data_IF_410264234008
#
_entry.id   IF_410264234008
#
_cell.length_a   1.000
_cell.length_b   1.000
_cell.length_c   1.000
_cell.angle_alpha   90.00
_cell.angle_beta   90.00
_cell.angle_gamma   90.00
#
_symmetry.space_group_name_H-M   'P 1'
#
loop_
_entity.id
_entity.type
_entity.pdbx_description
1 polymer ?
#
# COMPACT_ATOMS: atom_id res chain seq x y z
N UNK A 1 4.83 -3.80 18.68
CA UNK A 1 5.11 -3.28 17.14
C UNK A 1 4.49 -1.90 16.98
N UNK A 2 5.30 -0.90 16.89
CA UNK A 2 4.83 0.53 16.65
C UNK A 2 4.57 0.93 15.20
N UNK A 3 3.47 2.34 15.83
CA UNK A 3 3.36 2.87 14.21
C UNK A 3 4.22 4.03 13.75
N UNK A 4 4.90 3.70 13.28
CA UNK A 4 5.95 4.28 12.28
C UNK A 4 5.66 5.68 11.81
N UNK A 5 5.87 6.62 12.12
CA UNK A 5 5.41 8.25 12.09
C UNK A 5 6.25 8.70 11.00
N UNK A 6 5.91 8.95 9.53
CA UNK A 6 6.36 8.75 8.04
C UNK A 6 6.33 10.68 8.04
N UNK A 7 5.60 10.94 8.42
CA UNK A 7 5.23 12.77 8.46
C UNK A 7 3.69 13.03 9.43
N UNK A 8 3.64 14.16 9.31
CA UNK A 8 2.43 14.40 10.00
C UNK A 8 0.95 13.93 9.96
N UNK A 9 0.52 13.12 10.30
CA UNK A 9 -0.65 12.99 10.20
C UNK A 9 -0.47 11.39 9.55
N UNK A 10 0.83 10.80 9.10
CA UNK A 10 1.06 9.72 8.32
C UNK A 10 1.51 8.75 8.90
N UNK A 11 1.65 7.35 9.12
CA UNK A 11 1.85 6.39 9.86
C UNK A 11 1.76 4.97 8.87
N UNK A 12 3.17 4.17 9.42
CA UNK A 12 3.35 2.80 8.54
C UNK A 12 3.41 1.93 9.61
N UNK A 13 2.93 0.85 9.18
CA UNK A 13 3.64 -0.55 10.06
C UNK A 13 3.73 -1.57 8.98
N UNK A 14 4.85 -2.45 9.42
CA UNK A 14 4.40 -3.69 8.92
C UNK A 14 4.48 -4.87 9.77
N UNK A 15 3.94 -5.71 9.11
CA UNK A 15 2.99 -7.26 9.70
C UNK A 15 3.63 -8.55 8.81
N UNK A 16 3.95 -9.31 9.50
CA UNK A 16 4.13 -10.72 9.23
C UNK A 16 2.72 -11.49 8.70
N UNK A 17 3.22 -11.50 7.25
CA UNK A 17 1.82 -11.94 6.27
C UNK A 17 1.87 -13.60 6.85
N UNK A 18 0.32 -14.17 7.27
CA UNK A 18 0.39 -15.25 7.49
C UNK A 18 0.36 -16.12 6.82
N UNK A 19 0.27 -16.15 4.77
CA UNK A 19 0.67 -17.32 4.29
C UNK A 19 2.03 -16.90 3.90
N UNK A 20 2.75 -16.22 4.07
CA UNK A 20 4.00 -16.38 3.52
C UNK A 20 4.50 -17.73 4.09
N UNK A 21 5.96 -18.20 3.53
CA UNK A 21 6.45 -19.21 3.58
C UNK A 21 7.93 -19.18 3.26
N UNK A 22 9.03 -19.91 3.73
CA UNK A 22 10.05 -19.79 3.54
C UNK A 22 10.64 -20.49 2.36
N UNK A 23 11.34 -19.96 1.31
CA UNK A 23 12.58 -20.90 0.08
C UNK A 23 11.81 -20.67 -0.88
N UNK A 24 10.70 -19.51 -1.32
CA UNK A 24 10.18 -19.52 -2.61
C UNK A 24 11.46 -18.83 -3.29
N UNK A 25 11.66 -19.95 -4.31
CA UNK A 25 12.70 -19.03 -5.62
C UNK A 25 11.96 -17.83 -6.11
N UNK A 26 13.30 -17.09 -6.40
CA UNK A 26 13.80 -16.18 -6.60
C UNK A 26 12.40 -15.49 -8.26
N UNK A 27 11.67 -14.63 -8.40
CA UNK A 27 10.96 -14.37 -9.29
C UNK A 27 9.52 -15.02 -9.00
N UNK A 28 9.57 -15.86 -8.45
CA UNK A 28 7.92 -16.40 -8.50
C UNK A 28 7.03 -15.74 -7.83
N UNK A 29 6.20 -16.69 -7.45
CA UNK A 29 4.50 -15.87 -7.44
C UNK A 29 4.65 -15.62 -5.84
N UNK A 30 5.57 -16.59 -4.87
CA UNK A 30 5.76 -16.84 -3.51
C UNK A 30 7.05 -16.01 -3.19
N UNK A 31 7.91 -15.50 -4.48
CA UNK A 31 8.63 -14.44 -3.76
C UNK A 31 8.49 -13.12 -3.21
N UNK A 32 7.98 -12.78 -1.77
CA UNK A 32 7.65 -11.88 -1.52
C UNK A 32 8.59 -11.83 -0.17
N UNK A 33 8.51 -10.51 0.74
CA UNK A 33 9.01 -10.45 1.91
C UNK A 33 8.11 -11.39 2.81
N UNK A 34 8.32 -11.31 4.13
CA UNK A 34 7.00 -11.79 5.24
C UNK A 34 6.89 -10.75 5.28
N UNK A 35 7.12 -9.87 5.77
CA UNK A 35 6.60 -8.51 6.27
C UNK A 35 6.22 -7.65 5.23
N UNK A 36 4.84 -6.88 5.31
CA UNK A 36 4.46 -6.48 4.46
C UNK A 36 3.64 -5.09 5.13
N UNK A 37 3.78 -4.27 4.62
CA UNK A 37 3.59 -2.53 4.84
C UNK A 37 1.63 -2.25 4.87
N UNK A 38 1.88 -1.79 5.82
CA UNK A 38 0.14 -1.15 5.71
C UNK A 38 0.13 0.53 5.93
N UNK A 39 -0.70 1.04 6.34
CA UNK A 39 -0.23 2.72 5.98
C UNK A 39 -1.83 3.27 6.91
N UNK A 40 -1.70 4.10 7.69
CA UNK A 40 -2.59 4.89 8.39
C UNK A 40 -2.08 6.44 8.13
N UNK A 41 -3.31 7.27 7.33
CA UNK A 41 -3.50 8.50 7.17
C UNK A 41 -4.30 9.36 7.82
N UNK A 42 -4.23 9.86 8.73
CA UNK A 42 -5.05 11.27 9.30
C UNK A 42 -5.51 12.73 8.16
N UNK A 43 -6.11 11.92 6.89
CA UNK A 43 -7.03 12.66 6.21
C UNK A 43 -7.60 13.82 6.99
N UNK A 44 -8.22 15.18 6.05
CA UNK A 44 -8.98 15.88 6.83
C UNK A 44 -10.27 15.79 7.32
N UNK A 45 -10.79 14.77 7.03
CA UNK A 45 -12.10 14.63 7.33
C UNK A 45 -11.95 12.82 7.59
N UNK A 46 -11.40 12.37 7.44
CA UNK A 46 -11.24 10.61 7.47
C UNK A 46 -10.13 10.37 8.25
N UNK A 47 -10.08 9.08 8.90
CA UNK A 47 -8.61 8.45 9.60
C UNK A 47 -8.86 7.53 8.35
N UNK A 48 -8.04 7.27 7.42
CA UNK A 48 -8.12 6.19 6.08
C UNK A 48 -6.68 5.08 6.71
N UNK A 49 -7.27 3.93 6.04
CA UNK A 49 -6.28 2.33 6.62
C UNK A 49 -6.41 2.17 5.29
N UNK A 50 -4.81 1.57 4.53
CA UNK A 50 -4.71 1.58 3.43
C UNK A 50 -4.07 -0.24 3.42
N UNK A 51 -4.50 -1.24 2.79
CA UNK A 51 -4.10 -2.45 3.08
C UNK A 51 -4.04 -3.17 4.62
N UNK A 52 -4.46 -2.75 5.53
CA UNK A 52 -4.25 -3.20 6.54
C UNK A 52 -4.40 -4.64 6.76
N UNK A 53 -3.26 -4.80 7.35
CA UNK A 53 -2.97 -6.10 8.09
C UNK A 53 -2.72 -6.18 9.85
N UNK A 54 -3.04 -7.03 10.62
CA UNK A 54 -3.06 -6.75 12.00
C UNK A 54 -1.46 -7.87 12.50
N UNK A 55 -0.73 -7.00 12.85
CA UNK A 55 0.34 -7.53 14.02
C UNK A 55 0.00 -8.96 14.77
N UNK A 56 0.68 -9.61 15.14
CA UNK A 56 0.93 -10.82 15.71
C UNK A 56 -0.15 -10.18 16.94
N UNK A 57 0.76 -9.41 17.93
CA UNK A 57 0.33 -8.58 18.88
C UNK A 57 -0.86 -7.64 18.95
N UNK A 58 -1.72 -7.88 18.34
CA UNK A 58 -3.13 -7.80 17.64
C UNK A 58 -3.67 -7.17 19.10
N UNK A 59 -4.23 -7.60 19.82
CA UNK A 59 -4.91 -6.68 20.92
C UNK A 59 -4.05 -5.71 21.91
N UNK A 60 -2.63 -5.67 21.56
CA UNK A 60 -1.96 -4.32 22.12
C UNK A 60 -1.92 -3.25 21.27
N UNK A 61 -2.14 -3.68 19.59
CA UNK A 61 -1.75 -2.49 18.22
C UNK A 61 -3.42 -1.89 18.41
N UNK A 62 -4.18 -3.11 18.39
CA UNK A 62 -5.82 -2.73 18.40
C UNK A 62 -5.91 -1.42 19.68
N UNK A 63 -5.32 -1.36 20.37
CA UNK A 63 -5.84 -0.73 21.54
C UNK A 63 -5.25 0.41 21.26
N UNK A 64 -3.98 0.93 21.08
CA UNK A 64 -3.25 1.70 20.02
C UNK A 64 -4.18 2.33 19.49
N UNK A 65 -4.45 1.57 18.06
CA UNK A 65 -5.12 2.02 17.22
C UNK A 65 -7.00 2.61 17.28
N UNK A 66 -7.33 2.09 18.55
CA UNK A 66 -8.51 2.69 19.25
C UNK A 66 -8.11 3.78 19.70
N UNK A 67 -6.95 4.13 20.70
CA UNK A 67 -7.00 5.62 21.26
C UNK A 67 -6.92 6.52 20.28
N UNK A 68 -6.11 6.24 19.44
CA UNK A 68 -6.00 7.07 17.71
C UNK A 68 -6.92 7.35 17.57
N UNK A 69 -7.51 6.41 16.86
CA UNK A 69 -9.07 6.89 16.10
C UNK A 69 -10.01 7.64 17.09
N UNK A 70 -10.36 7.44 18.24
CA UNK A 70 -11.55 7.98 19.36
C UNK A 70 -10.55 9.16 19.58
N UNK A 71 -9.36 9.83 19.74
CA UNK A 71 -8.84 10.69 19.86
C UNK A 71 -8.77 11.46 18.48
N UNK A 72 -8.78 10.64 17.47
CA UNK A 72 -9.24 12.04 15.77
C UNK A 72 -10.09 12.08 16.00
N UNK A 73 -11.63 10.94 16.30
CA UNK A 73 -13.23 11.46 15.99
C UNK A 73 -13.55 11.64 14.17
N UNK A 74 -13.40 10.90 13.77
CA UNK A 74 -13.33 11.55 12.44
C UNK A 74 -13.73 9.61 11.59
N UNK A 75 -14.62 9.32 10.97
CA UNK A 75 -14.82 8.73 10.29
C UNK A 75 -13.75 7.65 9.71
N UNK A 76 -13.88 6.46 9.87
CA UNK A 76 -12.66 5.49 9.07
C UNK A 76 -13.04 5.13 8.13
N UNK A 77 -12.26 4.67 6.81
CA UNK A 77 -12.38 4.59 5.70
C UNK A 77 -10.76 3.66 5.60
N UNK A 78 -11.32 1.91 4.62
CA UNK A 78 -10.78 1.22 4.82
C UNK A 78 -10.04 1.35 2.95
N UNK A 79 -9.30 1.85 2.85
CA UNK A 79 -9.07 1.38 0.84
C UNK A 79 -7.76 0.26 1.02
N UNK A 80 -8.18 -0.37 -0.07
CA UNK A 80 -7.78 -1.78 -0.71
C UNK A 80 -6.93 -1.28 -2.21
N UNK A 81 -5.56 -1.89 -2.00
CA UNK A 81 -4.91 -1.58 -3.99
C UNK A 81 -5.28 -2.24 -4.44
N UNK A 82 -5.22 -3.63 -4.02
CA UNK A 82 -5.51 -4.49 -4.99
C UNK A 82 -6.01 -6.17 -4.68
N UNK A 83 -7.02 -6.77 -4.52
CA UNK A 83 -7.71 -7.74 -4.22
C UNK A 83 -6.89 -8.87 -3.49
N UNK A 84 -5.65 -8.99 -2.94
CA UNK A 84 -5.18 -10.02 -2.73
C UNK A 84 -4.58 -9.06 -1.06
N UNK A 85 -5.10 -7.92 -1.38
CA UNK A 85 -4.71 -6.83 0.09
C UNK A 85 -5.98 -6.82 0.77
N UNK A 86 -6.77 -7.72 0.51
CA UNK A 86 -8.06 -7.56 1.80
C UNK A 86 -7.69 -7.53 3.66
N UNK A 87 -6.87 -8.42 3.46
CA UNK A 87 -6.06 -8.86 5.14
C UNK A 87 -6.86 -8.92 6.23
N UNK A 88 -7.16 -7.83 6.78
CA UNK A 88 -8.03 -7.85 8.10
C UNK A 88 -8.98 -6.43 8.30
N UNK A 89 -8.93 -6.32 6.82
CA UNK A 89 -9.89 -5.67 6.62
C UNK A 89 -11.40 -5.56 6.86
N UNK A 90 -12.14 -6.66 6.92
CA UNK A 90 -13.19 -7.06 7.09
C UNK A 90 -13.56 -6.67 8.43
N UNK A 91 -12.53 -7.17 8.89
CA UNK A 91 -12.39 -6.81 10.74
C UNK A 91 -12.23 -5.81 11.24
N UNK A 92 -11.46 -5.05 10.44
CA UNK A 92 -11.65 -3.87 11.14
C UNK A 92 -12.55 -2.56 10.33
N UNK A 93 -13.29 -3.31 9.32
CA UNK A 93 -14.56 -2.26 9.08
C UNK A 93 -15.57 -2.35 9.92
N UNK A 94 -15.89 -3.55 10.69
CA UNK A 94 -16.85 -3.87 11.56
C UNK A 94 -16.30 -3.43 13.06
N UNK A 95 -15.18 -3.21 13.30
CA UNK A 95 -14.86 -2.40 14.80
C UNK A 95 -14.96 -1.12 14.54
N UNK A 96 -14.76 -0.52 13.43
CA UNK A 96 -14.79 0.84 13.13
C UNK A 96 -16.08 1.07 12.91
N UNK A 97 -16.85 0.19 12.39
CA UNK A 97 -18.01 1.29 11.47
C UNK A 97 -17.64 1.71 9.94
N UNK A 98 -16.12 0.91 9.53
CA UNK A 98 -15.62 1.34 8.52
C UNK A 98 -16.21 1.66 7.08
N UNK A 99 -16.18 2.59 6.12
CA UNK A 99 -16.61 2.74 5.16
C UNK A 99 -15.05 1.57 3.96
N UNK A 100 -15.61 0.82 3.26
CA UNK A 100 -14.82 -0.13 2.66
C UNK A 100 -14.63 0.57 0.46
N UNK A 101 -13.26 0.93 0.15
CA UNK A 101 -13.27 1.12 -1.29
C UNK A 101 -11.99 0.62 -1.53
N UNK A 102 -12.06 -0.04 -3.21
CA UNK A 102 -11.57 -0.16 -3.87
C UNK A 102 -11.34 0.85 -4.60
N UNK A 103 -12.52 1.62 -5.22
CA UNK A 103 -12.56 2.37 -6.53
C UNK A 103 -12.32 3.98 -6.62
N UNK A 104 -12.55 4.64 -7.56
CA UNK A 104 -12.34 5.88 -7.81
C UNK A 104 -13.20 6.92 -7.13
N UNK A 105 -14.36 6.05 -7.01
CA UNK A 105 -15.94 6.88 -6.11
C UNK A 105 -15.40 7.23 -4.95
N UNK A 106 -16.20 8.26 -3.93
CA UNK A 106 -16.07 8.37 -2.77
C UNK A 106 -14.82 8.00 -2.09
N UNK A 107 -13.66 8.68 -2.52
CA UNK A 107 -12.31 8.61 -1.87
C UNK A 107 -12.93 9.59 -0.79
N UNK A 108 -12.16 9.90 0.76
CA UNK A 108 -11.83 10.83 1.46
C UNK A 108 -11.03 12.22 0.98
N UNK A 109 -11.45 13.12 0.80
CA UNK A 109 -10.66 14.24 0.70
C UNK A 109 -9.10 14.23 1.33
N UNK A 110 -8.17 14.50 0.21
CA UNK A 110 -6.72 13.87 0.37
C UNK A 110 -5.77 12.83 0.10
N UNK A 111 -7.17 12.19 -0.52
CA UNK A 111 -6.76 11.04 -1.30
C UNK A 111 -6.95 11.43 -2.80
N UNK A 112 -6.19 10.85 -3.66
CA UNK A 112 -6.55 10.50 -4.69
C UNK A 112 -6.12 9.11 -5.62
N UNK A 113 -6.38 8.24 -6.62
CA UNK A 113 -6.10 7.14 -7.16
C UNK A 113 -5.94 7.24 -8.79
N UNK A 114 -4.80 6.39 -8.78
CA UNK A 114 -4.10 6.08 -10.19
C UNK A 114 -4.64 4.43 -10.43
N UNK A 115 -5.63 4.09 -11.07
CA UNK A 115 -6.20 2.17 -11.07
C UNK A 115 -4.90 2.30 -12.65
N UNK A 116 -4.21 1.30 -11.94
CA UNK A 116 -3.08 0.52 -13.33
C UNK A 116 -3.61 -0.37 -13.60
N UNK A 117 -4.06 0.42 -15.34
CA UNK A 117 -5.10 -0.24 -16.45
C UNK A 117 -4.36 -1.89 -17.13
N UNK A 118 -5.37 -2.72 -16.79
CA UNK A 118 -5.45 -4.34 -16.99
C UNK A 118 -4.63 -5.28 -15.64
N UNK A 119 -3.96 -4.25 -14.70
CA UNK A 119 -3.03 -4.37 -13.72
C UNK A 119 -4.05 -5.16 -12.60
N UNK A 120 -5.40 -4.93 -12.21
CA UNK A 120 -6.28 -5.33 -11.10
C UNK A 120 -5.83 -4.38 -9.84
N UNK A 121 -4.96 -3.28 -10.22
CA UNK A 121 -4.57 -2.08 -8.77
C UNK A 121 -4.74 -0.79 -8.98
N UNK A 122 -5.19 -0.59 -7.87
CA UNK A 122 -5.19 0.62 -7.39
C UNK A 122 -4.23 1.21 -6.74
N UNK A 123 -3.34 2.75 -7.26
CA UNK A 123 -1.92 2.96 -6.39
C UNK A 123 -2.69 4.40 -6.04
N UNK A 124 -2.73 4.63 -4.37
CA UNK A 124 -2.99 5.79 -4.00
C UNK A 124 -2.16 6.97 -3.84
N UNK A 125 -2.68 8.24 -3.90
CA UNK A 125 -1.65 8.85 -4.09
C UNK A 125 -2.51 10.19 -2.69
N UNK A 126 -1.25 10.57 -1.83
CA UNK A 126 -1.56 11.16 -0.63
C UNK A 126 -0.92 12.58 -1.25
N UNK A 127 -1.72 13.62 -2.19
CA UNK A 127 -0.94 14.86 -2.35
C UNK A 127 -0.66 15.74 -0.73
N UNK A 128 -0.58 16.01 0.04
CA UNK A 128 -0.41 16.53 0.94
C UNK A 128 0.95 16.34 1.81
N UNK A 129 1.40 14.62 1.48
CA UNK A 129 2.61 14.20 1.62
C UNK A 129 3.74 13.85 0.42
N UNK A 130 2.88 14.08 -0.64
CA UNK A 130 3.68 13.83 -1.90
C UNK A 130 4.27 12.28 -1.55
N UNK A 131 3.03 11.21 -1.38
CA UNK A 131 3.20 9.74 -0.87
C UNK A 131 2.62 9.20 -2.22
N UNK A 132 3.34 8.03 -2.80
CA UNK A 132 2.37 6.84 -3.07
C UNK A 132 2.32 5.39 -2.52
N UNK A 133 1.17 5.13 -2.21
CA UNK A 133 0.90 3.98 -1.79
C UNK A 133 0.34 2.93 -2.74
N UNK A 134 1.38 1.75 -3.48
CA UNK A 134 0.87 1.14 -4.31
C UNK A 134 0.91 -0.15 -3.16
N UNK A 135 0.29 -0.95 -4.11
CA UNK A 135 0.20 -2.72 -3.42
C UNK A 135 1.26 -3.57 -4.58
N UNK A 136 0.76 -4.44 -5.30
CA UNK A 136 1.76 -5.34 -5.81
C UNK A 136 2.64 -5.19 -6.97
N UNK A 137 2.26 -4.10 -7.70
CA UNK A 137 3.07 -4.14 -8.86
C UNK A 137 4.23 -2.64 -8.88
N UNK A 138 4.05 -2.11 -7.86
CA UNK A 138 5.92 -1.63 -7.78
C UNK A 138 6.06 -1.51 -6.04
N UNK A 139 7.09 -2.25 -5.83
CA UNK A 139 8.02 -2.98 -4.50
C UNK A 139 9.08 -2.91 -4.09
N UNK A 140 9.20 -2.73 -3.14
CA UNK A 140 10.60 -2.30 -2.99
C UNK A 140 11.85 -3.53 -3.33
N UNK A 141 12.84 -2.69 -3.58
CA UNK A 141 14.33 -3.31 -3.72
C UNK A 141 14.92 -3.51 -2.87
N UNK A 142 15.31 -5.15 -3.23
CA UNK A 142 16.49 -5.52 -2.22
C UNK A 142 17.83 -4.48 -2.20
N UNK A 143 18.70 -4.39 -1.16
CA UNK A 143 19.29 -2.79 -1.01
C UNK A 143 19.16 -1.40 -1.16
N UNK A 144 17.64 -1.03 -0.94
CA UNK A 144 17.18 -0.02 -1.07
C UNK A 144 16.34 0.59 -2.95
N UNK A 145 15.87 1.46 -3.04
CA UNK A 145 14.93 1.90 -4.28
C UNK A 145 13.29 0.87 -4.36
N UNK A 146 13.04 0.94 -5.99
CA UNK A 146 12.04 0.35 -5.91
C UNK A 146 12.39 -0.51 -7.15
N UNK A 147 11.24 -1.44 -7.66
CA UNK A 147 11.24 -2.33 -8.36
C UNK A 147 9.59 -2.19 -8.79
N UNK A 148 9.56 -3.02 -10.75
CA UNK A 148 8.03 -3.54 -10.64
C UNK A 148 7.90 -4.91 -10.37
N UNK A 149 7.07 -5.71 -9.46
CA UNK A 149 7.04 -6.96 -9.96
C UNK A 149 7.88 -8.13 -10.96
N UNK A 150 7.57 -9.52 -10.36
CA UNK A 150 8.31 -10.11 -11.17
C UNK A 150 7.06 -10.37 -12.15
N UNK A 151 7.48 -10.64 -13.20
CA UNK A 151 6.59 -11.19 -14.39
C UNK A 151 5.48 -12.32 -13.96
N UNK A 152 6.54 -13.28 -12.96
CA UNK A 152 5.00 -14.63 -12.35
C UNK A 152 3.89 -14.25 -11.83
N UNK A 153 3.74 -13.00 -11.25
CA UNK A 153 2.60 -11.77 -10.14
C UNK A 153 1.89 -11.32 -11.24
N UNK A 154 2.24 -11.28 -12.72
CA UNK A 154 1.38 -10.90 -13.74
C UNK A 154 0.19 -12.00 -14.17
N UNK A 155 0.75 -13.24 -13.79
CA UNK A 155 -0.11 -14.30 -14.26
C UNK A 155 -1.66 -15.06 -14.38
N UNK A 156 -1.86 -14.10 -13.05
CA UNK A 156 -3.42 -13.89 -12.22
C UNK A 156 -4.13 -13.18 -13.04
N UNK A 157 -3.71 -12.21 -13.75
CA UNK A 157 -4.50 -11.54 -14.62
C UNK A 157 -5.21 -12.26 -15.68
N UNK A 158 -6.84 -11.89 -15.70
CA UNK A 158 -7.50 -12.27 -16.74
C UNK A 158 -6.56 -12.37 -18.32
N UNK A 159 -6.03 -11.01 -18.20
CA UNK A 159 -5.22 -10.84 -19.81
C UNK A 159 -4.00 -10.65 -19.22
N UNK A 160 -3.11 -11.50 -19.03
CA UNK A 160 -1.74 -11.32 -18.50
C UNK A 160 -1.06 -10.29 -19.07
N UNK A 161 -0.14 -9.25 -18.62
CA UNK A 161 0.48 -8.16 -18.78
C UNK A 161 2.19 -8.41 -19.07
N UNK A 162 2.95 -7.54 -20.08
CA UNK A 162 4.41 -7.82 -19.61
C UNK A 162 4.70 -7.06 -18.70
N UNK A 163 6.42 -6.87 -18.37
CA UNK A 163 6.93 -6.06 -17.24
C UNK A 163 6.72 -4.54 -18.36
N UNK A 164 6.74 -4.86 -19.73
CA UNK A 164 6.77 -3.20 -20.30
C UNK A 164 5.75 -2.66 -20.63
N UNK A 165 4.45 -3.58 -20.69
CA UNK A 165 3.08 -2.76 -20.54
C UNK A 165 2.62 -2.60 -19.28
N UNK A 166 2.67 -3.17 -18.41
CA UNK A 166 2.91 -2.72 -17.43
C UNK A 166 3.74 -1.05 -16.61
N UNK A 167 5.07 -1.28 -16.82
CA UNK A 167 5.79 0.16 -16.81
C UNK A 167 4.82 1.19 -17.47
N UNK A 168 4.61 0.64 -19.21
CA UNK A 168 4.17 1.73 -20.04
C UNK A 168 2.58 2.14 -19.18
N UNK A 169 1.95 1.63 -18.69
CA UNK A 169 0.53 2.00 -18.08
C UNK A 169 0.76 2.58 -16.79
N UNK A 170 1.65 2.17 -15.54
CA UNK A 170 2.47 3.19 -14.64
C UNK A 170 2.99 4.24 -14.81
N UNK A 171 3.55 4.88 -16.47
CA UNK A 171 4.13 5.84 -16.58
C UNK A 171 3.54 7.57 -16.42
N UNK A 172 2.59 7.80 -16.45
CA UNK A 172 1.94 9.23 -15.65
C UNK A 172 1.91 8.84 -14.07
N UNK A 173 2.39 8.00 -13.43
CA UNK A 173 3.25 8.45 -11.66
C UNK A 173 4.67 9.19 -12.18
N UNK A 174 4.94 9.47 -13.01
CA UNK A 174 6.25 10.12 -13.55
C UNK A 174 5.54 11.66 -13.11
N UNK A 175 4.73 11.95 -13.64
CA UNK A 175 3.99 13.62 -13.66
C UNK A 175 3.88 13.77 -12.47
N UNK A 176 3.67 12.98 -10.98
CA UNK A 176 3.46 13.64 -9.75
C UNK A 176 4.58 13.69 -8.99
N UNK A 177 4.77 14.82 -8.50
CA UNK A 177 6.00 15.05 -7.49
C UNK A 177 6.23 13.94 -6.14
N UNK A 178 6.27 12.84 -6.89
CA UNK A 178 6.22 11.76 -5.52
C UNK A 178 7.48 12.22 -5.14
N UNK A 179 7.65 12.34 -3.17
CA UNK A 179 8.63 12.61 -2.44
C UNK A 179 9.04 11.01 -1.44
N UNK A 180 7.83 10.24 -1.49
CA UNK A 180 7.42 8.67 -0.59
C UNK A 180 6.89 7.72 -1.39
N UNK A 181 6.99 6.69 -1.44
CA UNK A 181 6.29 5.51 -1.65
C UNK A 181 6.45 4.82 -0.54
N UNK A 182 5.56 4.42 -0.44
CA UNK A 182 4.72 3.52 0.88
C UNK A 182 4.25 2.05 0.32
N UNK A 183 5.36 1.39 -0.10
CA UNK A 183 5.06 0.15 -0.69
C UNK A 183 4.35 -1.19 0.36
N UNK A 184 4.07 -2.18 -0.05
CA UNK A 184 3.52 -2.99 0.69
C UNK A 184 4.79 -4.09 0.64
N UNK A 185 5.49 -4.19 -0.16
CA UNK A 185 6.73 -5.59 -0.02
C UNK A 185 7.87 -4.97 -0.33
N UNK A 186 8.23 -5.26 0.79
CA UNK A 186 9.83 -4.32 0.95
C UNK A 186 10.27 -3.03 1.71
N UNK A 187 11.07 -2.54 1.47
CA UNK A 187 11.14 -1.37 2.46
C UNK A 187 10.68 0.26 1.76
N UNK A 188 10.22 0.98 2.76
CA UNK A 188 9.89 2.12 1.85
C UNK A 188 10.74 2.98 1.28
N UNK A 189 10.62 3.46 0.66
CA UNK A 189 11.43 4.60 0.04
C UNK A 189 10.43 6.05 -0.03
N UNK A 190 11.54 6.85 1.37
CA UNK A 190 11.05 8.06 2.13
C UNK A 190 12.14 9.15 1.85
N UNK A 191 12.93 8.95 1.00
CA UNK A 191 13.85 9.79 0.30
C UNK A 191 14.03 10.27 -1.32
N UNK A 192 14.59 11.10 -2.10
CA UNK A 192 14.41 10.64 -3.40
C UNK A 192 13.58 9.90 -4.28
N UNK A 193 12.43 9.71 -3.95
CA UNK A 193 11.02 8.51 -4.48
C UNK A 193 11.22 8.48 -5.72
N UNK A 194 10.83 9.87 -6.06
CA UNK A 194 10.82 10.44 -7.83
C UNK A 194 12.03 9.44 -8.94
N UNK A 195 13.67 9.63 -8.32
CA UNK A 195 14.45 9.25 -8.96
C UNK A 195 14.40 7.26 -8.72
N UNK A 196 14.03 6.92 -7.45
CA UNK A 196 13.74 5.71 -7.84
C UNK A 196 12.41 5.08 -8.89
N UNK A 197 11.43 5.58 -8.52
CA UNK A 197 10.08 5.19 -9.40
C UNK A 197 10.78 5.39 -10.81
N UNK A 198 10.96 6.45 -11.28
CA UNK A 198 11.97 6.84 -12.72
C UNK A 198 12.66 5.55 -12.87
N UNK A 199 13.81 4.91 -12.05
CA UNK A 199 14.79 4.01 -12.62
C UNK A 199 13.82 2.70 -12.52
N UNK A 200 12.71 2.10 -11.98
CA UNK A 200 11.78 1.35 -11.80
C UNK A 200 11.34 1.16 -12.57
N UNK A 201 10.46 2.13 -13.58
CA UNK A 201 9.56 2.31 -14.68
C UNK A 201 10.60 2.25 -15.93
N UNK A 202 11.81 2.56 -16.27
CA UNK A 202 12.49 3.01 -16.92
C UNK A 202 12.96 0.97 -17.46
#
# INVERSE_FOLDING_TARGET
MDLQQIGPGLFRWAAPHPEWSPGASPGSTADWPQEVGSVLYEAPHATVLIDPLLPPERESFLRELDKRLHRRGRPVTILTTIGFHRRDRDELARRYEASTSRAKKNLPAGVESFPVRRAGETIFWLPEHRALVPGDRIIGSPGGGLRVCPQSWLRYLPNPLTIAQLKQAMGPLLELPVERVLVSHGEPVLADARRALSAALA
#
